data_IF_207909466265
#
_entry.id   IF_207909466265
#
_cell.length_a   1.000
_cell.length_b   1.000
_cell.length_c   1.000
_cell.angle_alpha   90.00
_cell.angle_beta   90.00
_cell.angle_gamma   90.00
#
_symmetry.space_group_name_H-M   'P 1'
#
loop_
_entity.id
_entity.type
_entity.pdbx_description
1 polymer ?
2 non-polymer ?
3 water ?
#
# COMPACT_ATOMS: atom_id res chain seq x y z
N UNK A 1 -32.80 11.01 -19.00
CA UNK A 1 -31.52 10.78 -19.68
C UNK A 1 -30.36 11.32 -18.85
N UNK A 2 -29.25 10.58 -18.84
CA UNK A 2 -28.06 11.00 -18.11
C UNK A 2 -27.12 11.77 -19.04
N UNK A 3 -26.24 12.57 -18.45
CA UNK A 3 -25.35 13.42 -19.24
C UNK A 3 -23.89 13.23 -18.87
N UNK A 4 -23.50 12.00 -18.59
CA UNK A 4 -22.12 11.66 -18.27
C UNK A 4 -21.38 11.24 -19.54
N UNK A 5 -20.28 11.92 -19.87
CA UNK A 5 -19.51 11.65 -21.08
C UNK A 5 -18.89 10.24 -21.07
N UNK A 6 -18.79 9.64 -22.25
CA UNK A 6 -18.22 8.30 -22.39
C UNK A 6 -16.75 8.29 -21.97
N UNK A 7 -16.33 7.20 -21.34
CA UNK A 7 -14.96 7.10 -20.84
C UNK A 7 -13.95 6.71 -21.92
N UNK A 8 -13.07 7.66 -22.25
CA UNK A 8 -11.96 7.40 -23.16
C UNK A 8 -10.66 7.40 -22.37
N UNK A 9 -9.96 6.28 -22.36
CA UNK A 9 -8.72 6.15 -21.61
C UNK A 9 -7.65 7.11 -22.15
N UNK A 10 -7.01 7.86 -21.23
CA UNK A 10 -5.95 8.82 -21.57
C UNK A 10 -4.78 8.17 -22.30
N UNK A 11 -4.10 8.92 -23.16
CA UNK A 11 -2.96 8.41 -23.88
C UNK A 11 -1.64 8.72 -23.17
N UNK A 12 -1.22 7.84 -22.28
CA UNK A 12 0.03 8.01 -21.56
C UNK A 12 1.23 7.71 -22.46
N UNK A 13 2.01 8.73 -22.79
CA UNK A 13 3.20 8.54 -23.59
C UNK A 13 4.27 7.80 -22.79
N UNK A 14 4.42 6.52 -23.10
CA UNK A 14 5.37 5.67 -22.39
C UNK A 14 5.81 4.52 -23.30
N UNK A 15 7.03 4.02 -23.08
CA UNK A 15 7.57 2.93 -23.89
C UNK A 15 6.70 1.68 -23.79
N UNK A 16 6.58 0.96 -24.90
CA UNK A 16 5.73 -0.22 -24.97
C UNK A 16 6.35 -1.43 -24.28
N UNK A 17 7.68 -1.46 -24.22
CA UNK A 17 8.38 -2.57 -23.59
C UNK A 17 9.46 -2.10 -22.64
N UNK A 18 9.93 -2.99 -21.77
CA UNK A 18 11.01 -2.69 -20.86
C UNK A 18 12.32 -3.22 -21.43
N UNK A 19 13.38 -2.44 -21.28
CA UNK A 19 14.69 -2.84 -21.83
C UNK A 19 15.45 -3.75 -20.88
N UNK A 20 14.73 -4.45 -20.02
CA UNK A 20 15.35 -5.35 -19.05
C UNK A 20 14.60 -6.66 -18.86
N UNK A 21 13.63 -6.92 -19.72
CA UNK A 21 12.91 -8.20 -19.69
C UNK A 21 13.80 -9.33 -20.19
N UNK A 22 14.08 -10.28 -19.30
CA UNK A 22 14.94 -11.41 -19.64
C UNK A 22 14.26 -12.74 -19.36
N UNK A 23 13.28 -12.73 -18.46
CA UNK A 23 12.57 -13.94 -18.07
C UNK A 23 11.69 -14.47 -19.20
N UNK A 24 11.32 -15.74 -19.09
CA UNK A 24 10.47 -16.38 -20.10
C UNK A 24 9.30 -17.12 -19.46
N UNK A 25 9.24 -17.08 -18.13
CA UNK A 25 8.22 -17.81 -17.38
C UNK A 25 6.81 -17.37 -17.77
N UNK A 26 5.93 -18.35 -17.94
CA UNK A 26 4.53 -18.08 -18.27
C UNK A 26 3.84 -17.46 -17.09
N UNK A 27 4.13 -17.98 -15.91
CA UNK A 27 3.54 -17.50 -14.67
C UNK A 27 3.83 -16.02 -14.45
N UNK A 28 2.78 -15.22 -14.53
CA UNK A 28 2.90 -13.78 -14.26
C UNK A 28 3.11 -13.56 -12.78
N UNK A 29 3.68 -12.42 -12.42
CA UNK A 29 3.91 -12.09 -11.03
C UNK A 29 2.56 -11.95 -10.31
N UNK A 30 1.63 -11.25 -10.95
CA UNK A 30 0.29 -11.07 -10.39
C UNK A 30 -0.42 -12.42 -10.25
N UNK A 31 -0.20 -13.31 -11.22
CA UNK A 31 -0.81 -14.63 -11.20
C UNK A 31 -0.16 -15.51 -10.13
N UNK A 32 1.12 -15.30 -9.90
CA UNK A 32 1.88 -16.08 -8.92
C UNK A 32 1.46 -15.74 -7.50
N UNK A 33 1.10 -16.75 -6.74
CA UNK A 33 0.77 -16.56 -5.33
C UNK A 33 2.04 -16.34 -4.53
N UNK A 34 1.96 -15.47 -3.52
CA UNK A 34 3.13 -15.13 -2.73
C UNK A 34 3.66 -16.32 -1.94
N UNK A 35 2.77 -17.26 -1.61
CA UNK A 35 3.16 -18.46 -0.89
C UNK A 35 4.02 -19.35 -1.77
N UNK A 36 3.88 -19.19 -3.08
CA UNK A 36 4.68 -19.93 -4.04
C UNK A 36 5.84 -19.09 -4.55
N UNK A 37 5.98 -17.89 -3.98
CA UNK A 37 7.06 -16.99 -4.36
C UNK A 37 8.09 -16.86 -3.25
N UNK A 38 7.62 -16.64 -2.03
CA UNK A 38 8.51 -16.55 -0.88
C UNK A 38 8.81 -17.94 -0.31
N UNK A 39 10.08 -18.20 -0.05
CA UNK A 39 10.53 -19.54 0.29
C UNK A 39 10.48 -19.87 1.77
N UNK A 40 10.97 -18.96 2.61
CA UNK A 40 11.09 -19.20 4.04
C UNK A 40 9.74 -19.50 4.69
N UNK A 41 9.59 -20.71 5.24
CA UNK A 41 8.37 -21.14 5.93
C UNK A 41 8.05 -20.24 7.11
N UNK A 42 9.07 -19.67 7.72
CA UNK A 42 8.89 -18.72 8.80
C UNK A 42 8.25 -17.44 8.28
N UNK A 43 8.73 -16.97 7.14
CA UNK A 43 8.17 -15.76 6.51
C UNK A 43 6.77 -16.02 5.97
N UNK A 44 6.57 -17.20 5.38
CA UNK A 44 5.26 -17.58 4.86
C UNK A 44 4.23 -17.59 5.98
N UNK A 45 4.65 -18.04 7.15
CA UNK A 45 3.78 -18.07 8.32
C UNK A 45 3.48 -16.66 8.81
N UNK A 46 4.50 -15.80 8.84
CA UNK A 46 4.36 -14.44 9.34
C UNK A 46 3.33 -13.62 8.56
N UNK A 47 3.33 -13.78 7.24
CA UNK A 47 2.41 -13.04 6.37
C UNK A 47 0.96 -13.40 6.67
N UNK A 48 0.70 -14.68 6.86
CA UNK A 48 -0.66 -15.16 7.11
C UNK A 48 -1.32 -14.52 8.33
N UNK A 49 -0.52 -14.19 9.34
CA UNK A 49 -1.06 -13.54 10.53
C UNK A 49 -1.10 -12.02 10.36
N UNK A 50 -0.13 -11.48 9.63
CA UNK A 50 -0.09 -10.05 9.38
C UNK A 50 -1.21 -9.64 8.43
N UNK A 51 -1.51 -10.52 7.48
CA UNK A 51 -2.58 -10.28 6.53
C UNK A 51 -3.93 -10.29 7.22
N UNK A 52 -3.95 -10.87 8.43
CA UNK A 52 -5.18 -11.02 9.20
C UNK A 52 -5.30 -9.92 10.26
N UNK A 53 -4.16 -9.32 10.63
CA UNK A 53 -4.14 -8.44 11.79
C UNK A 53 -3.55 -7.05 11.57
N UNK A 54 -2.95 -6.80 10.41
CA UNK A 54 -2.32 -5.51 10.16
C UNK A 54 -3.29 -4.33 10.22
N UNK A 55 -2.90 -3.31 10.98
CA UNK A 55 -3.75 -2.15 11.20
C UNK A 55 -4.01 -1.38 9.91
N UNK A 56 -2.96 -1.12 9.14
CA UNK A 56 -3.07 -0.36 7.91
C UNK A 56 -3.98 -1.04 6.90
N UNK A 57 -3.94 -2.37 6.87
CA UNK A 57 -4.81 -3.14 5.99
C UNK A 57 -6.23 -3.15 6.53
N UNK A 58 -6.36 -3.30 7.86
CA UNK A 58 -7.66 -3.25 8.52
C UNK A 58 -8.34 -1.91 8.27
N UNK A 59 -7.56 -0.84 8.32
CA UNK A 59 -8.07 0.50 8.06
C UNK A 59 -8.48 0.65 6.61
N UNK A 60 -7.62 0.20 5.71
CA UNK A 60 -7.86 0.32 4.27
C UNK A 60 -9.07 -0.49 3.81
N UNK A 61 -9.36 -1.58 4.52
CA UNK A 61 -10.49 -2.43 4.16
C UNK A 61 -11.78 -1.89 4.78
N UNK A 62 -11.65 -1.06 5.80
CA UNK A 62 -12.82 -0.43 6.42
C UNK A 62 -13.28 0.77 5.60
N UNK A 63 -12.33 1.56 5.13
CA UNK A 63 -12.63 2.74 4.34
C UNK A 63 -13.38 2.41 3.06
N UNK A 64 -13.09 1.25 2.49
CA UNK A 64 -13.78 0.80 1.29
C UNK A 64 -15.21 0.36 1.61
N UNK A 65 -15.44 0.00 2.87
CA UNK A 65 -16.77 -0.42 3.30
C UNK A 65 -17.69 0.78 3.55
N UNK A 66 -17.11 1.88 4.05
CA UNK A 66 -17.90 3.08 4.30
C UNK A 66 -18.20 3.81 3.00
N UNK A 67 -17.35 3.58 1.98
CA UNK A 67 -17.57 4.17 0.66
C UNK A 67 -18.69 3.42 -0.05
N UNK A 68 -18.90 2.17 0.33
CA UNK A 68 -20.02 1.39 -0.16
C UNK A 68 -21.30 1.90 0.47
N UNK A 69 -21.24 2.17 1.77
CA UNK A 69 -22.39 2.69 2.50
C UNK A 69 -22.73 4.12 2.08
N UNK A 70 -21.70 4.95 1.92
CA UNK A 70 -21.89 6.32 1.46
C UNK A 70 -22.52 6.34 0.07
N UNK A 71 -22.24 5.30 -0.71
CA UNK A 71 -22.84 5.15 -2.03
C UNK A 71 -24.30 4.72 -1.93
N UNK A 72 -24.58 3.78 -1.03
CA UNK A 72 -25.91 3.23 -0.87
C UNK A 72 -26.93 4.29 -0.43
N UNK A 73 -26.46 5.31 0.28
CA UNK A 73 -27.34 6.39 0.73
C UNK A 73 -27.54 7.43 -0.35
N UNK A 74 -26.62 7.48 -1.31
CA UNK A 74 -26.69 8.45 -2.39
C UNK A 74 -27.61 7.93 -3.50
N UNK A 75 -27.73 6.61 -3.56
CA UNK A 75 -28.62 5.96 -4.51
C UNK A 75 -30.06 6.07 -4.01
N UNK A 76 -30.20 6.26 -2.70
CA UNK A 76 -31.52 6.36 -2.07
C UNK A 76 -32.19 7.71 -2.28
N UNK A 77 -31.44 8.67 -2.82
CA UNK A 77 -32.01 9.98 -3.12
C UNK A 77 -32.92 9.92 -4.33
N UNK A 78 -32.90 8.79 -5.02
CA UNK A 78 -33.78 8.54 -6.16
C UNK A 78 -35.14 8.02 -5.70
N UNK A 79 -35.27 7.83 -4.39
CA UNK A 79 -36.52 7.33 -3.80
C UNK A 79 -37.06 8.30 -2.77
N UNK A 80 -38.40 8.42 -2.69
CA UNK A 80 -39.06 9.33 -1.74
C UNK A 80 -38.93 8.88 -0.29
N UNK A 81 -38.60 9.81 0.60
CA UNK A 81 -38.52 9.52 2.02
C UNK A 81 -39.84 9.83 2.71
N UNK A 82 -40.40 8.83 3.39
CA UNK A 82 -41.68 8.99 4.06
C UNK A 82 -41.50 9.36 5.53
N UNK A 83 -42.16 10.44 5.94
CA UNK A 83 -42.06 10.92 7.31
C UNK A 83 -43.43 11.22 7.89
N UNK A 84 -43.63 10.87 9.16
CA UNK A 84 -44.88 11.14 9.85
C UNK A 84 -44.77 12.41 10.69
N UNK A 85 -45.00 13.55 10.05
CA UNK A 85 -44.85 14.84 10.73
C UNK A 85 -46.13 15.34 11.38
N UNK A 86 -46.17 15.29 12.71
CA UNK A 86 -47.29 15.81 13.48
C UNK A 86 -46.90 17.15 14.09
N UNK A 87 -47.59 18.21 13.70
CA UNK A 87 -47.26 19.54 14.18
C UNK A 87 -48.46 20.35 14.65
N UNK A 88 -48.20 21.33 15.52
CA UNK A 88 -49.25 22.20 16.02
C UNK A 88 -48.81 23.65 15.95
N UNK A 89 -49.78 24.56 15.88
CA UNK A 89 -49.49 25.98 15.83
C UNK A 89 -50.48 26.77 16.70
N UNK A 90 -50.08 27.95 17.14
CA UNK A 90 -50.95 28.77 17.98
C UNK A 90 -50.59 30.25 17.97
N UNK A 91 -51.56 31.08 17.58
CA UNK A 91 -51.40 32.52 17.63
C UNK A 91 -52.27 33.11 18.74
N UNK A 92 -52.01 34.36 19.10
CA UNK A 92 -52.77 35.02 20.15
C UNK A 92 -52.43 36.49 20.29
N UNK A 93 -53.39 37.26 20.80
CA UNK A 93 -53.19 38.70 20.99
C UNK A 93 -52.57 39.02 22.34
N UNK A 94 -51.65 39.99 22.35
CA UNK A 94 -50.93 40.39 23.55
C UNK A 94 -51.83 41.11 24.56
N UNK A 95 -52.67 42.02 24.06
CA UNK A 95 -53.51 42.84 24.92
C UNK A 95 -54.47 42.02 25.79
N UNK A 96 -54.80 40.82 25.34
CA UNK A 96 -55.67 39.93 26.08
C UNK A 96 -56.97 39.69 25.36
N UNK A 97 -56.90 39.52 24.04
CA UNK A 97 -58.08 39.33 23.23
C UNK A 97 -58.30 37.90 22.77
N UNK A 98 -58.02 37.65 21.51
CA UNK A 98 -58.31 36.35 20.90
C UNK A 98 -57.07 35.49 20.63
N UNK A 99 -57.30 34.19 20.46
CA UNK A 99 -56.24 33.24 20.12
C UNK A 99 -56.67 32.38 18.95
N UNK A 100 -55.72 31.68 18.34
CA UNK A 100 -56.03 30.79 17.22
C UNK A 100 -55.10 29.58 17.23
N UNK A 101 -55.69 28.39 17.12
CA UNK A 101 -54.92 27.15 17.19
C UNK A 101 -55.22 26.23 16.00
N UNK A 102 -54.17 25.72 15.38
CA UNK A 102 -54.32 24.80 14.25
C UNK A 102 -53.38 23.60 14.41
N UNK A 103 -53.97 22.41 14.55
CA UNK A 103 -53.20 21.20 14.79
C UNK A 103 -53.23 20.25 13.59
N UNK A 104 -52.08 20.05 12.97
CA UNK A 104 -51.98 19.15 11.83
C UNK A 104 -51.10 17.93 12.11
N UNK A 105 -51.73 16.76 12.20
CA UNK A 105 -51.01 15.50 12.35
C UNK A 105 -51.16 14.69 11.08
N UNK A 106 -50.06 14.49 10.37
CA UNK A 106 -50.12 13.81 9.09
C UNK A 106 -48.87 13.10 8.63
N UNK A 107 -49.00 12.40 7.50
CA UNK A 107 -47.92 11.66 6.87
C UNK A 107 -47.68 12.28 5.50
N UNK A 108 -46.41 12.32 5.08
CA UNK A 108 -46.09 12.84 3.76
C UNK A 108 -44.61 12.90 3.45
N UNK A 109 -44.30 12.86 2.15
CA UNK A 109 -42.91 12.98 1.69
C UNK A 109 -42.61 14.43 1.31
N UNK A 110 -41.46 14.93 1.74
CA UNK A 110 -41.12 16.34 1.53
C UNK A 110 -40.08 16.55 0.43
N UNK A 111 -40.52 17.14 -0.67
CA UNK A 111 -39.64 17.55 -1.76
C UNK A 111 -38.80 16.42 -2.36
N UNK A 112 -39.45 15.42 -2.93
CA UNK A 112 -38.75 14.41 -3.70
C UNK A 112 -38.33 15.01 -5.03
N UNK A 113 -37.03 15.17 -5.24
CA UNK A 113 -36.53 15.70 -6.49
C UNK A 113 -36.56 14.63 -7.57
N UNK A 114 -37.56 14.70 -8.45
CA UNK A 114 -37.64 13.79 -9.59
C UNK A 114 -36.44 14.07 -10.50
N UNK A 115 -35.46 13.18 -10.45
CA UNK A 115 -34.26 13.34 -11.25
C UNK A 115 -34.51 12.95 -12.70
N UNK A 116 -34.88 13.94 -13.52
CA UNK A 116 -35.21 13.70 -14.92
C UNK A 116 -33.97 13.75 -15.80
N UNK A 117 -32.98 14.53 -15.37
CA UNK A 117 -31.80 14.76 -16.20
C UNK A 117 -30.54 14.14 -15.62
N UNK A 118 -30.72 13.08 -14.83
CA UNK A 118 -29.60 12.33 -14.28
C UNK A 118 -28.62 13.16 -13.47
N UNK A 119 -29.16 14.05 -12.65
CA UNK A 119 -28.33 14.88 -11.79
C UNK A 119 -28.01 14.14 -10.50
N UNK A 120 -29.02 13.51 -9.91
CA UNK A 120 -28.84 12.68 -8.75
C UNK A 120 -28.21 11.35 -9.18
N UNK A 121 -28.60 10.87 -10.35
CA UNK A 121 -28.05 9.65 -10.91
C UNK A 121 -26.54 9.75 -11.11
N UNK A 122 -26.09 10.88 -11.66
CA UNK A 122 -24.68 11.10 -11.90
C UNK A 122 -23.91 11.31 -10.60
N UNK A 123 -24.50 12.06 -9.67
CA UNK A 123 -23.88 12.32 -8.38
C UNK A 123 -23.81 11.04 -7.56
N UNK A 124 -24.68 10.08 -7.89
CA UNK A 124 -24.68 8.78 -7.23
C UNK A 124 -23.63 7.88 -7.88
N UNK A 125 -23.35 8.15 -9.15
CA UNK A 125 -22.32 7.40 -9.88
C UNK A 125 -20.95 7.78 -9.35
N UNK A 126 -20.81 9.04 -8.91
CA UNK A 126 -19.57 9.51 -8.32
C UNK A 126 -19.28 8.77 -7.02
N UNK A 127 -20.35 8.46 -6.28
CA UNK A 127 -20.22 7.72 -5.04
C UNK A 127 -19.81 6.28 -5.30
N UNK A 128 -20.20 5.76 -6.46
CA UNK A 128 -19.85 4.39 -6.84
C UNK A 128 -18.40 4.30 -7.27
N UNK A 129 -17.99 5.19 -8.17
CA UNK A 129 -16.61 5.23 -8.64
C UNK A 129 -15.66 5.61 -7.51
N UNK A 130 -16.17 6.40 -6.56
CA UNK A 130 -15.40 6.73 -5.38
C UNK A 130 -15.16 5.48 -4.55
N UNK A 131 -16.19 4.63 -4.50
CA UNK A 131 -16.08 3.34 -3.81
C UNK A 131 -15.20 2.38 -4.58
N UNK A 132 -15.39 2.33 -5.90
CA UNK A 132 -14.60 1.46 -6.76
C UNK A 132 -13.11 1.77 -6.68
N UNK A 133 -12.79 3.05 -6.53
CA UNK A 133 -11.40 3.48 -6.43
C UNK A 133 -10.82 3.14 -5.05
N UNK A 134 -11.66 3.18 -4.03
CA UNK A 134 -11.23 2.88 -2.67
C UNK A 134 -10.92 1.38 -2.54
N UNK A 135 -11.65 0.57 -3.30
CA UNK A 135 -11.41 -0.87 -3.32
C UNK A 135 -10.04 -1.16 -3.92
N UNK A 136 -9.70 -0.44 -4.98
CA UNK A 136 -8.39 -0.60 -5.61
C UNK A 136 -7.27 -0.12 -4.70
N UNK A 137 -7.56 0.94 -3.94
CA UNK A 137 -6.60 1.43 -2.94
C UNK A 137 -6.45 0.43 -1.80
N UNK A 138 -7.49 -0.36 -1.57
CA UNK A 138 -7.45 -1.40 -0.55
C UNK A 138 -6.57 -2.54 -1.03
N UNK A 139 -6.54 -2.75 -2.34
CA UNK A 139 -5.68 -3.77 -2.94
C UNK A 139 -4.23 -3.31 -2.93
N UNK A 140 -4.01 -2.02 -3.19
CA UNK A 140 -2.68 -1.45 -3.16
C UNK A 140 -2.11 -1.48 -1.75
N UNK A 141 -2.99 -1.40 -0.76
CA UNK A 141 -2.58 -1.48 0.64
C UNK A 141 -2.27 -2.92 1.00
N UNK A 142 -2.89 -3.85 0.29
CA UNK A 142 -2.66 -5.27 0.51
C UNK A 142 -1.28 -5.67 -0.01
N UNK A 143 -0.95 -5.20 -1.20
CA UNK A 143 0.33 -5.50 -1.82
C UNK A 143 1.48 -4.82 -1.09
N UNK A 144 1.26 -3.59 -0.63
CA UNK A 144 2.28 -2.84 0.08
C UNK A 144 2.63 -3.49 1.41
N UNK A 145 1.69 -4.24 1.97
CA UNK A 145 1.90 -4.92 3.25
C UNK A 145 2.86 -6.10 3.11
N UNK A 146 2.58 -6.96 2.14
CA UNK A 146 3.40 -8.15 1.91
C UNK A 146 4.84 -7.76 1.56
N UNK A 147 4.99 -6.72 0.75
CA UNK A 147 6.30 -6.22 0.37
C UNK A 147 7.04 -5.70 1.60
N UNK A 148 6.34 -4.98 2.46
CA UNK A 148 6.95 -4.38 3.64
C UNK A 148 7.34 -5.42 4.68
N UNK A 149 6.45 -6.38 4.93
CA UNK A 149 6.71 -7.41 5.93
C UNK A 149 7.82 -8.35 5.48
N UNK A 150 8.00 -8.48 4.17
CA UNK A 150 9.06 -9.31 3.62
C UNK A 150 10.42 -8.64 3.76
N UNK A 151 10.49 -7.37 3.36
CA UNK A 151 11.73 -6.62 3.43
C UNK A 151 12.19 -6.39 4.86
N UNK A 152 11.24 -6.35 5.78
CA UNK A 152 11.56 -6.17 7.20
C UNK A 152 12.06 -7.47 7.81
N UNK A 153 11.67 -8.60 7.22
CA UNK A 153 12.14 -9.91 7.68
C UNK A 153 13.53 -10.20 7.14
N UNK A 154 13.81 -9.72 5.93
CA UNK A 154 15.12 -9.90 5.32
C UNK A 154 16.16 -9.10 6.09
N UNK A 155 15.75 -7.95 6.62
CA UNK A 155 16.63 -7.13 7.45
C UNK A 155 16.93 -7.80 8.78
N UNK A 156 15.99 -8.61 9.26
CA UNK A 156 16.20 -9.36 10.48
C UNK A 156 17.22 -10.47 10.24
N UNK A 157 16.94 -11.32 9.26
CA UNK A 157 17.80 -12.45 8.93
C UNK A 157 19.22 -12.03 8.56
N UNK A 158 19.34 -10.87 7.92
CA UNK A 158 20.65 -10.31 7.61
C UNK A 158 21.43 -10.06 8.89
N UNK A 159 20.79 -9.39 9.84
CA UNK A 159 21.41 -9.08 11.11
C UNK A 159 21.71 -10.35 11.91
N UNK A 160 20.88 -11.37 11.76
CA UNK A 160 21.10 -12.64 12.42
C UNK A 160 22.42 -13.25 11.95
N UNK A 161 22.65 -13.20 10.65
CA UNK A 161 23.86 -13.74 10.05
C UNK A 161 25.03 -12.78 10.21
N UNK A 162 24.72 -11.49 10.36
CA UNK A 162 25.75 -10.48 10.57
C UNK A 162 26.37 -10.63 11.96
N UNK A 163 25.53 -10.99 12.93
CA UNK A 163 26.01 -11.25 14.27
C UNK A 163 26.90 -12.48 14.30
N UNK A 164 26.41 -13.56 13.70
CA UNK A 164 27.13 -14.84 13.68
C UNK A 164 28.43 -14.73 12.88
N UNK A 165 28.44 -13.84 11.88
CA UNK A 165 29.64 -13.62 11.08
C UNK A 165 30.71 -12.97 11.95
N UNK A 166 30.30 -11.98 12.73
CA UNK A 166 31.21 -11.30 13.64
C UNK A 166 31.44 -12.12 14.90
N UNK A 167 30.60 -13.12 15.12
CA UNK A 167 30.71 -13.98 16.29
C UNK A 167 31.87 -14.94 16.16
N UNK A 168 32.00 -15.54 14.98
CA UNK A 168 33.05 -16.53 14.75
C UNK A 168 34.39 -15.89 14.38
N UNK A 169 34.35 -14.63 13.97
CA UNK A 169 35.59 -13.88 13.72
C UNK A 169 36.14 -13.37 15.05
N UNK A 170 35.28 -13.35 16.06
CA UNK A 170 35.71 -13.08 17.43
C UNK A 170 36.25 -14.37 18.03
N UNK A 171 35.80 -15.49 17.47
CA UNK A 171 36.21 -16.80 17.96
C UNK A 171 37.52 -17.23 17.30
N UNK A 172 37.73 -16.79 16.05
CA UNK A 172 38.93 -17.16 15.32
C UNK A 172 40.10 -16.24 15.67
N UNK A 173 39.78 -15.04 16.15
CA UNK A 173 40.81 -14.13 16.64
C UNK A 173 41.14 -14.52 18.08
N UNK A 174 40.16 -15.08 18.77
CA UNK A 174 40.35 -15.55 20.14
C UNK A 174 41.46 -16.57 20.23
N UNK A 175 41.52 -17.47 19.26
CA UNK A 175 42.49 -18.55 19.27
C UNK A 175 43.84 -18.11 18.71
N UNK A 176 43.88 -16.90 18.14
CA UNK A 176 45.10 -16.40 17.53
C UNK A 176 45.81 -15.37 18.40
N UNK A 177 45.06 -14.53 19.10
CA UNK A 177 45.67 -13.51 19.94
C UNK A 177 46.34 -14.10 21.18
N UNK A 178 45.83 -15.24 21.64
CA UNK A 178 46.49 -15.96 22.71
C UNK A 178 47.66 -16.74 22.13
N UNK A 179 47.55 -17.07 20.84
CA UNK A 179 48.59 -17.79 20.13
C UNK A 179 49.70 -16.85 19.67
N UNK A 180 49.37 -15.58 19.50
CA UNK A 180 50.36 -14.60 19.06
C UNK A 180 51.29 -14.22 20.20
N UNK A 181 50.93 -14.62 21.42
CA UNK A 181 51.78 -14.37 22.59
C UNK A 181 52.56 -15.61 22.99
N UNK A 182 52.03 -16.78 22.64
CA UNK A 182 52.73 -18.04 22.91
C UNK A 182 53.58 -18.48 21.72
N UNK A 183 53.41 -17.79 20.59
CA UNK A 183 54.23 -18.06 19.42
C UNK A 183 55.66 -17.59 19.68
N UNK A 184 56.60 -18.14 18.91
CA UNK A 184 57.99 -17.72 19.03
C UNK A 184 58.12 -16.24 18.72
N UNK A 185 58.97 -15.55 19.49
CA UNK A 185 59.10 -14.10 19.40
C UNK A 185 59.52 -13.64 18.02
N UNK A 186 58.85 -12.62 17.50
CA UNK A 186 59.15 -12.07 16.19
C UNK A 186 60.03 -10.84 16.24
N UNK A 187 59.95 -10.04 15.18
CA UNK A 187 60.78 -8.85 15.00
C UNK A 187 60.32 -7.70 15.89
N UNK A 188 60.76 -6.48 15.58
CA UNK A 188 60.38 -5.33 16.39
C UNK A 188 59.28 -4.51 15.72
N UNK A 189 59.01 -4.82 14.45
CA UNK A 189 57.79 -4.36 13.79
C UNK A 189 56.64 -5.29 14.17
N UNK A 190 56.87 -6.06 15.23
CA UNK A 190 55.81 -6.83 15.85
C UNK A 190 54.86 -5.79 16.45
N UNK A 191 55.37 -4.59 16.69
CA UNK A 191 54.55 -3.46 17.13
C UNK A 191 53.42 -3.18 16.16
N UNK A 192 53.60 -3.61 14.92
CA UNK A 192 52.58 -3.50 13.88
C UNK A 192 51.66 -4.72 13.89
N UNK A 193 51.64 -5.44 15.01
CA UNK A 193 50.77 -6.60 15.18
C UNK A 193 49.62 -6.39 16.17
N UNK A 194 49.89 -5.81 17.37
CA UNK A 194 48.76 -5.67 18.29
C UNK A 194 47.78 -4.57 17.87
N UNK A 195 48.28 -3.57 17.15
CA UNK A 195 47.43 -2.50 16.65
C UNK A 195 46.38 -3.02 15.67
N UNK A 196 46.79 -3.82 14.66
CA UNK A 196 45.71 -4.40 13.84
C UNK A 196 44.97 -5.53 14.55
N UNK A 197 45.61 -6.13 15.55
CA UNK A 197 44.96 -7.15 16.36
C UNK A 197 43.76 -6.53 17.07
N UNK A 198 44.02 -5.41 17.76
CA UNK A 198 42.97 -4.64 18.41
C UNK A 198 41.98 -4.11 17.38
N UNK A 199 42.50 -3.69 16.23
CA UNK A 199 41.66 -3.11 15.17
C UNK A 199 40.69 -4.12 14.60
N UNK A 200 41.08 -5.39 14.58
CA UNK A 200 40.20 -6.44 14.06
C UNK A 200 39.13 -6.83 15.07
N UNK A 201 39.56 -7.11 16.30
CA UNK A 201 38.64 -7.58 17.33
C UNK A 201 37.66 -6.50 17.79
N UNK A 202 38.13 -5.26 17.87
CA UNK A 202 37.30 -4.17 18.39
C UNK A 202 36.40 -3.56 17.31
N UNK A 203 36.65 -3.92 16.06
CA UNK A 203 35.74 -3.55 14.99
C UNK A 203 34.68 -4.64 14.88
N UNK A 204 35.10 -5.88 15.17
CA UNK A 204 34.20 -7.02 15.14
C UNK A 204 33.16 -6.92 16.25
N UNK A 205 33.53 -6.29 17.35
CA UNK A 205 32.61 -6.08 18.46
C UNK A 205 31.63 -4.96 18.13
N UNK A 206 32.13 -3.91 17.49
CA UNK A 206 31.29 -2.80 17.07
C UNK A 206 30.31 -3.25 15.99
N UNK A 207 30.71 -4.24 15.21
CA UNK A 207 29.86 -4.80 14.17
C UNK A 207 28.75 -5.66 14.76
N UNK A 208 29.10 -6.48 15.74
CA UNK A 208 28.13 -7.36 16.38
C UNK A 208 27.01 -6.54 17.02
N UNK A 209 27.38 -5.44 17.66
CA UNK A 209 26.42 -4.57 18.31
C UNK A 209 25.47 -3.95 17.29
N UNK A 210 26.04 -3.31 16.27
CA UNK A 210 25.26 -2.73 15.18
C UNK A 210 24.33 -3.77 14.57
N UNK A 211 24.83 -5.00 14.45
CA UNK A 211 24.03 -6.09 13.92
C UNK A 211 22.94 -6.49 14.92
N UNK A 212 23.32 -6.59 16.19
CA UNK A 212 22.37 -6.99 17.23
C UNK A 212 21.31 -5.91 17.48
N UNK A 213 21.69 -4.65 17.26
CA UNK A 213 20.78 -3.53 17.44
C UNK A 213 19.79 -3.47 16.29
N UNK A 214 20.29 -3.52 15.07
CA UNK A 214 19.44 -3.50 13.88
C UNK A 214 18.59 -4.76 13.79
N UNK A 215 19.02 -5.80 14.50
CA UNK A 215 18.26 -7.04 14.59
C UNK A 215 16.97 -6.80 15.35
N UNK A 216 17.08 -6.11 16.49
CA UNK A 216 15.93 -5.80 17.31
C UNK A 216 14.99 -4.80 16.62
N UNK A 217 15.57 -3.82 15.93
CA UNK A 217 14.79 -2.85 15.19
C UNK A 217 13.94 -3.51 14.12
N UNK A 218 14.48 -4.58 13.53
CA UNK A 218 13.73 -5.37 12.55
C UNK A 218 12.75 -6.29 13.27
N UNK A 219 13.15 -6.76 14.44
CA UNK A 219 12.29 -7.60 15.26
C UNK A 219 11.08 -6.84 15.77
N UNK A 220 11.31 -5.60 16.18
CA UNK A 220 10.24 -4.76 16.72
C UNK A 220 9.30 -4.25 15.63
N UNK A 221 9.86 -3.93 14.46
CA UNK A 221 9.06 -3.47 13.34
C UNK A 221 8.17 -4.60 12.82
N UNK A 222 8.57 -5.83 13.10
CA UNK A 222 7.80 -7.00 12.69
C UNK A 222 6.61 -7.20 13.60
N UNK A 223 6.79 -6.92 14.89
CA UNK A 223 5.73 -7.07 15.88
C UNK A 223 4.63 -6.04 15.68
N UNK A 224 4.98 -4.93 15.04
CA UNK A 224 4.02 -3.89 14.73
C UNK A 224 3.16 -4.29 13.53
N UNK A 225 3.81 -4.81 12.49
CA UNK A 225 3.12 -5.17 11.26
C UNK A 225 2.18 -6.35 11.42
N UNK A 226 2.36 -7.11 12.50
CA UNK A 226 1.50 -8.27 12.75
C UNK A 226 0.55 -8.02 13.92
N UNK A 227 0.59 -6.81 14.47
CA UNK A 227 -0.30 -6.40 15.56
C UNK A 227 -0.20 -7.33 16.77
N UNK A 228 0.98 -7.91 16.97
CA UNK A 228 1.16 -8.95 17.97
C UNK A 228 2.64 -9.13 18.29
N UNK A 229 2.96 -9.46 19.56
CA UNK A 229 4.33 -9.88 19.84
C UNK A 229 4.64 -11.20 19.15
N UNK A 230 5.88 -11.35 18.68
CA UNK A 230 6.28 -12.52 17.91
C UNK A 230 6.15 -13.81 18.72
N UNK A 231 5.46 -14.82 18.17
CA UNK A 231 5.24 -16.10 18.84
C UNK A 231 6.51 -16.94 18.95
N UNK A 232 6.37 -18.21 19.30
CA UNK A 232 7.51 -19.08 19.52
C UNK A 232 7.59 -20.21 18.49
N UNK A 233 6.47 -20.91 18.31
CA UNK A 233 6.43 -22.04 17.38
C UNK A 233 6.66 -21.62 15.94
N UNK A 234 7.92 -21.42 15.58
CA UNK A 234 8.30 -21.02 14.24
C UNK A 234 9.57 -21.72 13.82
N UNK A 235 9.62 -22.20 12.56
CA UNK A 235 10.85 -22.79 12.02
C UNK A 235 11.97 -21.74 12.02
N UNK A 236 13.19 -22.17 12.27
CA UNK A 236 14.33 -21.27 12.43
C UNK A 236 14.59 -20.39 11.20
N UNK A 237 13.98 -20.75 10.08
CA UNK A 237 14.07 -19.95 8.88
C UNK A 237 15.19 -20.35 7.95
N UNK A 238 15.32 -19.65 6.84
CA UNK A 238 16.34 -19.94 5.85
C UNK A 238 17.22 -18.71 5.64
N UNK A 239 18.47 -18.92 5.19
CA UNK A 239 19.36 -17.79 4.89
C UNK A 239 18.84 -16.95 3.73
N UNK A 240 19.44 -15.78 3.53
CA UNK A 240 18.99 -14.82 2.52
C UNK A 240 19.02 -15.39 1.11
N UNK A 241 19.95 -16.32 0.86
CA UNK A 241 20.06 -16.95 -0.44
C UNK A 241 18.98 -18.00 -0.67
N UNK A 242 18.16 -18.23 0.35
CA UNK A 242 17.08 -19.21 0.28
C UNK A 242 15.73 -18.59 0.65
N UNK A 243 15.57 -17.30 0.34
CA UNK A 243 14.35 -16.58 0.70
C UNK A 243 13.31 -16.56 -0.41
N UNK A 244 13.73 -16.92 -1.61
CA UNK A 244 12.83 -16.93 -2.76
C UNK A 244 12.91 -18.25 -3.51
N UNK A 245 11.76 -18.75 -3.96
CA UNK A 245 11.75 -19.90 -4.86
C UNK A 245 12.43 -19.52 -6.17
N UNK A 246 13.10 -20.48 -6.78
CA UNK A 246 13.86 -20.21 -8.00
C UNK A 246 12.95 -19.81 -9.16
N UNK A 247 12.80 -18.50 -9.35
CA UNK A 247 11.96 -17.95 -10.41
C UNK A 247 12.15 -16.44 -10.56
N UNK A 248 12.18 -15.99 -11.81
CA UNK A 248 12.25 -14.56 -12.09
C UNK A 248 11.00 -14.13 -12.87
N UNK A 249 10.31 -13.12 -12.34
CA UNK A 249 9.03 -12.70 -12.89
C UNK A 249 9.16 -12.00 -14.23
N UNK A 250 8.23 -12.27 -15.16
CA UNK A 250 8.17 -11.62 -16.46
C UNK A 250 7.27 -10.40 -16.45
N UNK A 251 7.65 -9.38 -17.20
CA UNK A 251 6.83 -8.18 -17.37
C UNK A 251 6.72 -7.85 -18.84
N UNK A 252 5.89 -8.62 -19.55
CA UNK A 252 5.80 -8.58 -21.00
C UNK A 252 5.71 -7.21 -21.64
N UNK A 253 4.48 -6.73 -21.85
CA UNK A 253 4.27 -5.43 -22.48
C UNK A 253 3.85 -4.42 -21.41
N UNK A 254 4.21 -3.16 -21.62
CA UNK A 254 3.89 -2.10 -20.67
C UNK A 254 2.37 -1.94 -20.50
N UNK A 255 1.64 -2.07 -21.60
CA UNK A 255 0.19 -2.00 -21.55
C UNK A 255 -0.36 -3.15 -20.72
N UNK A 256 0.26 -4.32 -20.87
CA UNK A 256 -0.13 -5.50 -20.11
C UNK A 256 0.07 -5.33 -18.62
N UNK A 257 1.24 -4.82 -18.24
CA UNK A 257 1.60 -4.71 -16.82
C UNK A 257 0.88 -3.56 -16.10
N UNK A 258 0.28 -2.65 -16.87
CA UNK A 258 -0.46 -1.54 -16.27
C UNK A 258 -1.79 -1.99 -15.70
N UNK A 259 -2.38 -3.00 -16.33
CA UNK A 259 -3.71 -3.47 -15.95
C UNK A 259 -3.75 -4.16 -14.58
N UNK A 260 -2.63 -4.77 -14.19
CA UNK A 260 -2.57 -5.51 -12.93
C UNK A 260 -2.38 -4.59 -11.74
N UNK A 261 -1.80 -3.42 -11.97
CA UNK A 261 -1.51 -2.48 -10.90
C UNK A 261 -2.78 -1.84 -10.34
N UNK A 262 -3.04 -2.04 -9.04
CA UNK A 262 -4.22 -1.50 -8.35
C UNK A 262 -4.25 0.03 -8.36
N UNK A 263 -3.08 0.64 -8.14
CA UNK A 263 -2.98 2.10 -8.11
C UNK A 263 -3.30 2.73 -9.47
N UNK A 264 -3.21 1.92 -10.52
CA UNK A 264 -3.53 2.39 -11.86
C UNK A 264 -5.04 2.35 -12.11
N UNK A 265 -5.67 1.24 -11.77
CA UNK A 265 -7.10 1.09 -11.93
C UNK A 265 -7.86 1.99 -10.95
N UNK A 266 -7.16 2.40 -9.88
CA UNK A 266 -7.73 3.33 -8.92
C UNK A 266 -7.74 4.73 -9.51
N UNK A 267 -6.83 4.97 -10.45
CA UNK A 267 -6.72 6.28 -11.07
C UNK A 267 -7.75 6.48 -12.17
N UNK A 268 -8.21 5.37 -12.76
CA UNK A 268 -9.23 5.45 -13.80
C UNK A 268 -10.63 5.58 -13.19
N UNK A 269 -10.81 4.99 -12.02
CA UNK A 269 -12.09 5.06 -11.32
C UNK A 269 -12.27 6.44 -10.69
N UNK A 270 -11.18 6.98 -10.16
CA UNK A 270 -11.19 8.34 -9.62
C UNK A 270 -11.42 9.33 -10.77
N UNK A 271 -11.04 8.92 -11.98
CA UNK A 271 -11.31 9.70 -13.17
C UNK A 271 -12.76 9.56 -13.60
N UNK A 272 -13.26 8.32 -13.62
CA UNK A 272 -14.65 8.06 -13.95
C UNK A 272 -15.58 8.76 -12.98
N UNK A 273 -15.11 8.93 -11.75
CA UNK A 273 -15.85 9.67 -10.74
C UNK A 273 -15.98 11.13 -11.14
N UNK A 274 -14.87 11.70 -11.61
CA UNK A 274 -14.86 13.09 -12.05
C UNK A 274 -15.71 13.29 -13.30
N UNK A 275 -15.85 12.21 -14.09
CA UNK A 275 -16.73 12.22 -15.24
C UNK A 275 -18.19 12.32 -14.80
N UNK A 276 -18.52 11.63 -13.72
CA UNK A 276 -19.87 11.64 -13.18
C UNK A 276 -20.24 13.01 -12.63
N UNK A 277 -19.27 13.69 -12.04
CA UNK A 277 -19.49 15.02 -11.49
C UNK A 277 -19.76 16.06 -12.57
N UNK A 278 -19.41 15.73 -13.80
CA UNK A 278 -19.72 16.59 -14.94
C UNK A 278 -21.18 16.41 -15.32
N UNK A 279 -21.64 15.17 -15.30
CA UNK A 279 -23.02 14.86 -15.61
C UNK A 279 -24.00 15.51 -14.63
N UNK A 280 -23.49 15.89 -13.47
CA UNK A 280 -24.29 16.58 -12.47
C UNK A 280 -24.28 18.09 -12.71
N UNK A 281 -23.12 18.60 -13.11
CA UNK A 281 -22.97 20.03 -13.38
C UNK A 281 -23.58 20.41 -14.72
N UNK A 282 -23.54 19.46 -15.66
CA UNK A 282 -24.06 19.70 -17.01
C UNK A 282 -25.58 19.64 -17.01
N UNK A 283 -26.14 19.08 -15.94
CA UNK A 283 -27.59 18.98 -15.79
C UNK A 283 -28.13 20.17 -15.01
N UNK A 284 -27.24 21.07 -14.62
CA UNK A 284 -27.63 22.26 -13.88
C UNK A 284 -28.18 23.34 -14.80
N UNK A 285 -27.94 23.18 -16.10
CA UNK A 285 -28.50 24.09 -17.11
C UNK A 285 -29.97 23.77 -17.30
N UNK A 286 -30.38 22.61 -16.80
CA UNK A 286 -31.73 22.09 -16.99
C UNK A 286 -32.60 22.35 -15.77
N UNK A 287 -33.94 22.35 -15.95
CA UNK A 287 -34.82 22.65 -14.81
C UNK A 287 -34.88 21.51 -13.80
N UNK A 288 -34.92 21.87 -12.52
CA UNK A 288 -35.07 20.88 -11.45
C UNK A 288 -36.50 20.86 -10.96
N UNK A 289 -37.07 19.66 -10.83
CA UNK A 289 -38.45 19.51 -10.41
C UNK A 289 -38.55 18.78 -9.06
N UNK A 290 -39.46 19.23 -8.21
CA UNK A 290 -39.62 18.67 -6.89
C UNK A 290 -41.08 18.46 -6.50
N UNK A 291 -41.36 17.34 -5.85
CA UNK A 291 -42.73 16.97 -5.52
C UNK A 291 -42.96 16.88 -4.01
N UNK A 292 -43.96 17.60 -3.53
CA UNK A 292 -44.35 17.51 -2.13
C UNK A 292 -45.74 16.88 -2.03
N UNK A 293 -45.92 15.99 -1.06
CA UNK A 293 -47.19 15.34 -0.85
C UNK A 293 -47.42 15.05 0.62
N UNK A 294 -48.69 14.95 1.02
CA UNK A 294 -49.04 14.66 2.39
C UNK A 294 -50.49 14.20 2.54
N UNK A 295 -50.75 13.42 3.58
CA UNK A 295 -52.12 13.05 3.95
C UNK A 295 -52.23 13.16 5.46
N UNK A 296 -53.46 13.08 5.98
CA UNK A 296 -53.66 13.13 7.42
C UNK A 296 -54.87 13.94 7.84
N UNK A 297 -54.96 14.22 9.13
CA UNK A 297 -56.10 14.95 9.68
C UNK A 297 -55.75 16.39 10.04
N UNK A 298 -56.44 17.33 9.39
CA UNK A 298 -56.29 18.73 9.73
C UNK A 298 -57.40 19.13 10.69
N UNK A 299 -57.06 19.91 11.71
CA UNK A 299 -58.02 20.31 12.73
C UNK A 299 -57.68 21.62 13.42
N UNK A 300 -58.66 22.13 14.17
CA UNK A 300 -58.48 23.34 14.96
C UNK A 300 -58.33 22.92 16.42
N UNK A 301 -58.89 21.77 16.76
CA UNK A 301 -58.82 21.23 18.11
C UNK A 301 -58.35 19.77 18.11
N UNK A 302 -57.55 19.41 19.11
CA UNK A 302 -57.04 18.05 19.26
C UNK A 302 -58.15 16.99 19.24
N UNK A 303 -59.30 17.33 19.80
CA UNK A 303 -60.41 16.40 19.88
C UNK A 303 -60.93 15.98 18.51
N UNK A 304 -60.83 16.88 17.54
CA UNK A 304 -61.32 16.61 16.21
C UNK A 304 -60.40 15.75 15.37
N UNK A 305 -59.18 15.55 15.86
CA UNK A 305 -58.18 14.74 15.15
C UNK A 305 -58.64 13.29 15.01
N UNK A 306 -58.45 12.75 13.81
CA UNK A 306 -58.82 11.37 13.48
C UNK A 306 -60.32 11.11 13.61
N UNK A 307 -61.11 12.16 13.52
CA UNK A 307 -62.57 12.03 13.45
C UNK A 307 -63.04 12.39 12.05
N UNK A 308 -64.11 11.72 11.62
CA UNK A 308 -64.59 11.79 10.24
C UNK A 308 -64.72 13.21 9.70
N UNK A 309 -64.22 13.42 8.48
CA UNK A 309 -64.31 14.71 7.82
C UNK A 309 -63.03 15.51 7.86
N UNK A 310 -62.11 15.13 8.76
CA UNK A 310 -60.87 15.87 8.94
C UNK A 310 -59.75 15.40 8.01
N UNK A 311 -60.04 14.38 7.20
CA UNK A 311 -59.05 13.83 6.29
C UNK A 311 -58.72 14.72 5.11
N UNK A 312 -57.46 15.13 5.01
CA UNK A 312 -57.01 15.98 3.91
C UNK A 312 -55.78 15.38 3.23
N UNK A 313 -55.53 15.77 1.99
CA UNK A 313 -54.31 15.38 1.30
C UNK A 313 -53.71 16.53 0.49
N UNK A 314 -52.47 16.38 0.07
CA UNK A 314 -51.78 17.43 -0.67
C UNK A 314 -50.90 16.88 -1.79
N UNK A 315 -50.63 17.73 -2.78
CA UNK A 315 -49.79 17.38 -3.91
C UNK A 315 -49.27 18.68 -4.53
N UNK A 316 -48.05 19.04 -4.19
CA UNK A 316 -47.48 20.30 -4.66
C UNK A 316 -46.20 20.11 -5.48
N UNK A 317 -46.36 19.84 -6.78
CA UNK A 317 -45.21 19.75 -7.69
C UNK A 317 -44.65 21.13 -8.03
N UNK A 318 -43.40 21.38 -7.67
CA UNK A 318 -42.78 22.67 -7.93
C UNK A 318 -41.52 22.53 -8.76
N UNK A 319 -41.49 23.20 -9.92
CA UNK A 319 -40.35 23.14 -10.82
C UNK A 319 -39.72 24.53 -10.97
N UNK A 320 -38.46 24.57 -11.41
CA UNK A 320 -37.75 25.83 -11.56
C UNK A 320 -36.57 25.72 -12.52
N UNK A 321 -36.30 26.82 -13.24
CA UNK A 321 -35.21 26.87 -14.19
C UNK A 321 -34.51 28.22 -14.14
N UNK A 322 -33.20 28.22 -13.84
CA UNK A 322 -32.41 29.46 -13.81
C UNK A 322 -32.25 30.03 -15.22
N UNK A 323 -32.51 31.33 -15.36
CA UNK A 323 -32.39 31.98 -16.67
C UNK A 323 -31.06 32.70 -16.86
N UNK A 324 -30.65 33.46 -15.85
CA UNK A 324 -29.34 34.09 -15.89
C UNK A 324 -28.68 34.04 -14.51
N UNK A 325 -27.57 33.31 -14.43
CA UNK A 325 -26.90 33.05 -13.16
C UNK A 325 -25.58 33.81 -13.07
N UNK A 326 -25.41 34.79 -13.94
CA UNK A 326 -24.20 35.61 -13.99
C UNK A 326 -22.95 34.77 -14.28
N UNK A 327 -23.12 33.68 -15.03
CA UNK A 327 -22.01 32.84 -15.42
C UNK A 327 -21.66 31.77 -14.40
N UNK A 328 -22.39 31.76 -13.29
CA UNK A 328 -22.16 30.78 -12.22
C UNK A 328 -22.44 29.35 -12.71
N UNK A 329 -23.50 29.20 -13.51
CA UNK A 329 -23.80 27.90 -14.11
C UNK A 329 -22.68 27.42 -15.02
N UNK A 330 -22.16 28.32 -15.84
CA UNK A 330 -21.04 28.02 -16.73
C UNK A 330 -19.78 27.75 -15.92
N UNK A 331 -19.63 28.47 -14.81
CA UNK A 331 -18.44 28.36 -13.98
C UNK A 331 -18.37 27.03 -13.25
N UNK A 332 -19.48 26.62 -12.64
CA UNK A 332 -19.54 25.35 -11.93
C UNK A 332 -19.28 24.15 -12.83
N UNK A 333 -19.60 24.31 -14.12
CA UNK A 333 -19.30 23.27 -15.10
C UNK A 333 -17.81 23.28 -15.40
N UNK A 334 -17.26 24.48 -15.59
CA UNK A 334 -15.83 24.65 -15.84
C UNK A 334 -15.00 24.01 -14.74
N UNK A 335 -15.44 24.19 -13.50
CA UNK A 335 -14.80 23.55 -12.35
C UNK A 335 -14.88 22.03 -12.47
N UNK A 336 -16.07 21.54 -12.82
CA UNK A 336 -16.30 20.11 -12.98
C UNK A 336 -15.45 19.53 -14.09
N UNK A 337 -15.16 20.35 -15.10
CA UNK A 337 -14.32 19.92 -16.22
C UNK A 337 -12.84 19.98 -15.83
N UNK A 338 -12.47 20.99 -15.08
CA UNK A 338 -11.08 21.12 -14.60
C UNK A 338 -10.79 20.06 -13.54
N UNK A 339 -11.79 19.74 -12.73
CA UNK A 339 -11.65 18.70 -11.72
C UNK A 339 -11.39 17.36 -12.39
N UNK A 340 -11.90 17.22 -13.61
CA UNK A 340 -11.74 16.00 -14.39
C UNK A 340 -10.45 16.05 -15.21
N UNK A 341 -10.09 17.25 -15.65
CA UNK A 341 -8.84 17.46 -16.38
C UNK A 341 -7.63 17.19 -15.49
N UNK A 342 -7.84 17.26 -14.18
CA UNK A 342 -6.78 16.99 -13.22
C UNK A 342 -6.67 15.50 -12.94
N UNK A 343 -7.75 14.77 -13.19
CA UNK A 343 -7.78 13.33 -12.95
C UNK A 343 -7.14 12.54 -14.08
N UNK A 344 -6.97 13.18 -15.24
CA UNK A 344 -6.28 12.54 -16.35
C UNK A 344 -4.77 12.74 -16.23
N UNK A 345 -4.36 13.85 -15.62
CA UNK A 345 -2.94 14.11 -15.40
C UNK A 345 -2.51 13.43 -14.11
N UNK A 346 -3.48 13.09 -13.27
CA UNK A 346 -3.22 12.29 -12.09
C UNK A 346 -3.10 10.84 -12.52
N UNK A 347 -3.83 10.50 -13.58
CA UNK A 347 -3.76 9.18 -14.19
C UNK A 347 -2.43 9.04 -14.92
N UNK A 348 -2.00 10.10 -15.58
CA UNK A 348 -0.71 10.13 -16.25
C UNK A 348 0.42 10.03 -15.23
N UNK A 349 0.29 10.78 -14.13
CA UNK A 349 1.28 10.75 -13.06
C UNK A 349 1.34 9.37 -12.43
N UNK A 350 0.19 8.70 -12.38
CA UNK A 350 0.12 7.36 -11.82
C UNK A 350 0.85 6.36 -12.70
N UNK A 351 0.68 6.49 -14.01
CA UNK A 351 1.29 5.57 -14.97
C UNK A 351 2.80 5.78 -15.08
N UNK A 352 3.22 7.04 -15.27
CA UNK A 352 4.63 7.36 -15.39
C UNK A 352 5.41 6.94 -14.14
N UNK A 353 4.76 7.00 -12.99
CA UNK A 353 5.37 6.56 -11.74
C UNK A 353 5.33 5.04 -11.63
N UNK A 354 4.26 4.44 -12.14
CA UNK A 354 4.11 2.98 -12.11
C UNK A 354 5.10 2.30 -13.03
N UNK A 355 5.37 2.93 -14.17
CA UNK A 355 6.34 2.39 -15.13
C UNK A 355 7.74 2.44 -14.52
N UNK A 356 8.08 3.60 -13.96
CA UNK A 356 9.35 3.79 -13.28
C UNK A 356 9.51 2.80 -12.13
N UNK A 357 8.42 2.54 -11.43
CA UNK A 357 8.42 1.62 -10.31
C UNK A 357 8.84 0.21 -10.72
N UNK A 358 8.61 -0.13 -11.98
CA UNK A 358 8.94 -1.45 -12.50
C UNK A 358 10.30 -1.46 -13.19
N UNK A 359 10.54 -0.47 -14.04
CA UNK A 359 11.78 -0.38 -14.81
C UNK A 359 13.00 -0.35 -13.89
N UNK A 360 12.86 0.31 -12.74
CA UNK A 360 13.93 0.32 -11.74
C UNK A 360 14.11 -1.05 -11.11
N UNK A 361 12.99 -1.71 -10.81
CA UNK A 361 13.02 -3.02 -10.19
C UNK A 361 13.63 -4.07 -11.10
N UNK A 362 13.50 -3.86 -12.41
CA UNK A 362 14.09 -4.75 -13.40
C UNK A 362 15.59 -4.48 -13.55
N UNK A 363 15.94 -3.21 -13.61
CA UNK A 363 17.34 -2.82 -13.73
C UNK A 363 18.12 -3.18 -12.47
N UNK A 364 17.43 -3.19 -11.34
CA UNK A 364 18.06 -3.51 -10.06
C UNK A 364 18.36 -4.99 -9.94
N UNK A 365 17.37 -5.84 -10.25
CA UNK A 365 17.54 -7.29 -10.13
C UNK A 365 18.66 -7.79 -11.05
N UNK A 366 18.90 -7.05 -12.13
CA UNK A 366 19.95 -7.41 -13.08
C UNK A 366 21.31 -7.02 -12.53
N UNK A 367 21.38 -5.82 -11.96
CA UNK A 367 22.65 -5.26 -11.50
C UNK A 367 22.99 -5.63 -10.06
N UNK A 368 21.98 -5.92 -9.27
CA UNK A 368 22.20 -6.39 -7.89
C UNK A 368 22.56 -7.86 -7.89
N UNK A 369 22.53 -8.47 -9.07
CA UNK A 369 22.96 -9.86 -9.24
C UNK A 369 24.41 -9.88 -9.69
N UNK A 370 24.73 -9.04 -10.67
CA UNK A 370 26.09 -8.95 -11.19
C UNK A 370 27.05 -8.38 -10.15
N UNK A 371 26.57 -7.41 -9.38
CA UNK A 371 27.39 -6.80 -8.34
C UNK A 371 27.56 -7.76 -7.15
N UNK A 372 26.56 -8.60 -6.94
CA UNK A 372 26.61 -9.56 -5.85
C UNK A 372 27.58 -10.70 -6.15
N UNK A 373 27.52 -11.20 -7.38
CA UNK A 373 28.37 -12.31 -7.80
C UNK A 373 29.85 -11.93 -7.71
N UNK A 374 30.15 -10.66 -7.99
CA UNK A 374 31.51 -10.16 -7.90
C UNK A 374 31.99 -10.11 -6.46
N UNK A 375 31.13 -9.58 -5.58
CA UNK A 375 31.47 -9.46 -4.16
C UNK A 375 31.54 -10.83 -3.48
N UNK A 376 30.92 -11.83 -4.09
CA UNK A 376 30.90 -13.17 -3.52
C UNK A 376 32.17 -13.94 -3.86
N UNK A 377 32.59 -13.88 -5.13
CA UNK A 377 33.82 -14.54 -5.55
C UNK A 377 35.03 -13.84 -4.93
N UNK A 378 34.86 -12.56 -4.60
CA UNK A 378 35.88 -11.80 -3.89
C UNK A 378 36.03 -12.37 -2.48
N UNK A 379 34.91 -12.73 -1.87
CA UNK A 379 34.91 -13.32 -0.54
C UNK A 379 35.58 -14.69 -0.55
N UNK A 380 35.29 -15.47 -1.59
CA UNK A 380 35.88 -16.79 -1.75
C UNK A 380 37.39 -16.69 -1.90
N UNK A 381 37.83 -15.73 -2.71
CA UNK A 381 39.25 -15.52 -2.97
C UNK A 381 39.96 -15.08 -1.69
N UNK A 382 39.37 -14.14 -0.97
CA UNK A 382 39.95 -13.63 0.26
C UNK A 382 39.94 -14.70 1.35
N UNK A 383 38.93 -15.57 1.30
CA UNK A 383 38.85 -16.69 2.22
C UNK A 383 39.93 -17.72 1.91
N UNK A 384 40.16 -17.94 0.61
CA UNK A 384 41.19 -18.87 0.16
C UNK A 384 42.57 -18.36 0.52
N UNK A 385 42.79 -17.06 0.35
CA UNK A 385 44.05 -16.43 0.70
C UNK A 385 44.32 -16.59 2.19
N UNK A 386 43.26 -16.53 3.00
CA UNK A 386 43.35 -16.70 4.44
C UNK A 386 43.84 -18.09 4.82
N UNK A 387 43.33 -19.11 4.14
CA UNK A 387 43.68 -20.50 4.44
C UNK A 387 45.13 -20.78 4.07
N UNK A 388 45.58 -20.24 2.95
CA UNK A 388 46.96 -20.42 2.50
C UNK A 388 47.94 -19.83 3.51
N UNK A 389 47.66 -18.60 3.95
CA UNK A 389 48.47 -17.96 4.98
C UNK A 389 48.20 -18.63 6.32
N UNK A 390 47.05 -19.29 6.43
CA UNK A 390 46.70 -20.02 7.63
C UNK A 390 47.60 -21.22 7.86
N UNK A 391 48.25 -21.67 6.80
CA UNK A 391 49.17 -22.80 6.85
C UNK A 391 50.61 -22.31 6.97
N UNK A 392 50.86 -21.14 6.38
CA UNK A 392 52.16 -20.49 6.47
C UNK A 392 52.52 -20.20 7.92
N UNK A 393 51.57 -19.62 8.63
CA UNK A 393 51.75 -19.31 10.05
C UNK A 393 51.87 -20.59 10.87
N UNK A 394 51.18 -21.64 10.42
CA UNK A 394 51.19 -22.92 11.11
C UNK A 394 52.57 -23.57 11.03
N UNK A 395 53.33 -23.20 10.01
CA UNK A 395 54.67 -23.76 9.80
C UNK A 395 55.75 -22.74 10.16
N UNK A 396 56.28 -22.06 9.15
CA UNK A 396 57.29 -21.04 9.38
C UNK A 396 56.88 -19.68 8.84
N UNK A 397 56.67 -18.73 9.74
CA UNK A 397 56.22 -17.40 9.35
C UNK A 397 57.11 -16.32 9.96
N UNK A 398 57.09 -15.14 9.34
CA UNK A 398 57.83 -14.01 9.86
C UNK A 398 56.89 -12.96 10.44
N UNK A 399 55.59 -13.27 10.47
CA UNK A 399 54.61 -12.33 10.96
C UNK A 399 53.21 -12.91 11.05
N UNK A 400 52.63 -12.85 12.25
CA UNK A 400 51.23 -13.18 12.43
C UNK A 400 50.38 -12.07 11.81
N UNK A 401 51.00 -10.91 11.64
CA UNK A 401 50.38 -9.78 10.96
C UNK A 401 49.85 -10.16 9.58
N UNK A 402 50.59 -10.98 8.86
CA UNK A 402 50.16 -11.47 7.55
C UNK A 402 48.85 -12.24 7.68
N UNK A 403 48.87 -13.25 8.55
CA UNK A 403 47.69 -14.04 8.86
C UNK A 403 46.56 -13.19 9.42
N UNK A 404 46.92 -12.28 10.32
CA UNK A 404 45.92 -11.44 10.98
C UNK A 404 45.27 -10.47 10.00
N UNK A 405 46.07 -9.95 9.07
CA UNK A 405 45.55 -9.07 8.03
C UNK A 405 44.66 -9.85 7.07
N UNK A 406 44.99 -11.12 6.88
CA UNK A 406 44.22 -11.99 5.99
C UNK A 406 42.86 -12.33 6.59
N UNK A 407 42.79 -12.32 7.92
CA UNK A 407 41.53 -12.58 8.62
C UNK A 407 40.56 -11.43 8.40
N UNK A 408 41.07 -10.21 8.49
CA UNK A 408 40.25 -9.02 8.36
C UNK A 408 39.80 -8.77 6.92
N UNK A 409 40.66 -9.13 5.96
CA UNK A 409 40.33 -8.96 4.56
C UNK A 409 39.28 -9.99 4.16
N UNK A 410 39.32 -11.16 4.81
CA UNK A 410 38.35 -12.22 4.55
C UNK A 410 37.04 -11.91 5.28
N UNK A 411 37.15 -11.27 6.44
CA UNK A 411 35.99 -10.89 7.22
C UNK A 411 35.24 -9.74 6.56
N UNK A 412 35.97 -8.75 6.08
CA UNK A 412 35.38 -7.57 5.45
C UNK A 412 34.76 -7.91 4.09
N UNK A 413 35.41 -8.80 3.35
CA UNK A 413 34.94 -9.18 2.02
C UNK A 413 33.72 -10.10 2.11
N UNK A 414 33.49 -10.67 3.30
CA UNK A 414 32.36 -11.54 3.52
C UNK A 414 31.16 -10.76 4.03
N UNK A 415 31.43 -9.75 4.84
CA UNK A 415 30.38 -8.86 5.34
C UNK A 415 29.84 -7.99 4.24
N UNK A 416 30.69 -7.70 3.24
CA UNK A 416 30.29 -6.92 2.09
C UNK A 416 29.46 -7.77 1.14
N UNK A 417 29.57 -9.09 1.29
CA UNK A 417 28.80 -10.03 0.48
C UNK A 417 27.39 -10.16 1.03
N UNK A 418 27.27 -10.12 2.35
CA UNK A 418 25.96 -10.17 3.00
C UNK A 418 25.18 -8.89 2.75
N UNK A 419 25.89 -7.78 2.62
CA UNK A 419 25.27 -6.49 2.36
C UNK A 419 24.57 -6.48 1.01
N UNK A 420 25.23 -7.06 0.00
CA UNK A 420 24.65 -7.15 -1.33
C UNK A 420 23.65 -8.30 -1.42
N UNK A 421 23.77 -9.24 -0.47
CA UNK A 421 22.88 -10.39 -0.43
C UNK A 421 21.50 -9.97 0.07
N UNK A 422 21.46 -8.92 0.88
CA UNK A 422 20.20 -8.38 1.39
C UNK A 422 19.55 -7.46 0.39
N UNK A 423 20.35 -6.55 -0.17
CA UNK A 423 19.86 -5.56 -1.14
C UNK A 423 19.24 -6.25 -2.35
N UNK A 424 19.79 -7.40 -2.73
CA UNK A 424 19.26 -8.16 -3.84
C UNK A 424 17.93 -8.80 -3.45
N UNK A 425 17.83 -9.23 -2.20
CA UNK A 425 16.63 -9.88 -1.69
C UNK A 425 15.49 -8.87 -1.52
N UNK A 426 15.82 -7.68 -1.05
CA UNK A 426 14.83 -6.63 -0.85
C UNK A 426 14.16 -6.24 -2.17
N UNK A 427 14.98 -5.97 -3.18
CA UNK A 427 14.50 -5.59 -4.49
C UNK A 427 13.64 -6.67 -5.14
N UNK A 428 13.94 -7.93 -4.80
CA UNK A 428 13.17 -9.06 -5.30
C UNK A 428 11.73 -9.02 -4.80
N UNK A 429 11.56 -8.55 -3.57
CA UNK A 429 10.23 -8.39 -2.99
C UNK A 429 9.49 -7.21 -3.61
N UNK A 430 10.26 -6.19 -4.01
CA UNK A 430 9.69 -5.01 -4.64
C UNK A 430 9.29 -5.30 -6.08
N UNK A 431 10.10 -6.12 -6.75
CA UNK A 431 9.81 -6.52 -8.12
C UNK A 431 8.50 -7.28 -8.18
N UNK A 432 8.28 -8.16 -7.21
CA UNK A 432 7.06 -8.94 -7.12
C UNK A 432 5.87 -8.02 -6.85
N UNK A 433 6.04 -7.12 -5.89
CA UNK A 433 4.98 -6.18 -5.51
C UNK A 433 4.63 -5.20 -6.62
N UNK A 434 5.64 -4.59 -7.21
CA UNK A 434 5.42 -3.58 -8.26
C UNK A 434 4.91 -4.19 -9.56
N UNK A 435 5.00 -5.51 -9.68
CA UNK A 435 4.54 -6.22 -10.85
C UNK A 435 3.09 -6.67 -10.67
N UNK A 436 2.47 -6.25 -9.57
CA UNK A 436 1.10 -6.59 -9.28
C UNK A 436 0.97 -7.89 -8.50
N UNK A 437 2.10 -8.52 -8.21
CA UNK A 437 2.11 -9.78 -7.49
C UNK A 437 1.85 -9.62 -6.02
N UNK A 438 1.31 -10.67 -5.40
CA UNK A 438 1.03 -10.66 -3.97
C UNK A 438 -0.45 -10.60 -3.68
N UNK A 439 -1.27 -10.71 -4.74
CA UNK A 439 -2.71 -10.65 -4.59
C UNK A 439 -3.23 -11.90 -3.89
N UNK A 440 -3.13 -13.04 -4.57
CA UNK A 440 -3.57 -14.31 -4.01
C UNK A 440 -2.42 -14.99 -3.25
N UNK A 441 -2.77 -15.87 -2.33
CA UNK A 441 -1.76 -16.60 -1.56
C UNK A 441 -1.13 -17.71 -2.39
N UNK A 442 -1.99 -18.56 -2.95
CA UNK A 442 -1.52 -19.70 -3.72
C UNK A 442 -1.84 -19.55 -5.20
N UNK A 443 -0.88 -19.88 -6.05
CA UNK A 443 -1.10 -19.89 -7.50
C UNK A 443 -1.97 -21.09 -7.83
N UNK A 444 -3.03 -20.87 -8.59
CA UNK A 444 -3.98 -21.94 -8.90
C UNK A 444 -4.47 -21.91 -10.34
N UNK A 445 -5.36 -22.86 -10.66
CA UNK A 445 -5.93 -22.96 -12.00
C UNK A 445 -6.76 -21.73 -12.36
#
# INVERSE_FOLDING_TARGET
>A
CTMIPQYEQPKVEVAETFQNDTSVSSIRAVDLGWHDYFADPRLQKLIDIALERNTSLRTAVLNSEIYRKQYMIERNNLLPTLAANANGSRQGSLSGGNVSSSYNVGLGAASYELDLFGRVRSSSEAALQGYFASVANRDAAHLSLIATVAKAYFNERYAEEAMSLAQRVLKTREETYNAVRIAVQGRRDFRRRPAPAEALIESAKADYAHAARSREQARNALATLINRPIPEDLPAGLPLDKQFFVEKLPAGLSSEVLLDRPDIRAAEHALKQANANIGAARAAFFPSIRLTGSVGTGSVELGGLFKSGTGVWAFAPSITLPIFTWGTNKANLDVAKLRQQAQIVAYESAVQSAFQDVANALAAREQLDKAYDALSKQSRASKEALRLVGLRYKHGVSGALDLLDAERSSYSAEGAALSAQLTRAENLADLYKALGGGLKRDTQTGK
#
